data_IF_925070497912
#
_entry.id   IF_925070497912
#
_cell.length_a   1.000
_cell.length_b   1.000
_cell.length_c   1.000
_cell.angle_alpha   90.00
_cell.angle_beta   90.00
_cell.angle_gamma   90.00
#
_symmetry.space_group_name_H-M   'P 1'
#
loop_
_entity.id
_entity.type
_entity.pdbx_description
1 polymer ?
#
# COMPACT_ATOMS: atom_id res chain seq x y z
N UNK A 1 14.05 -20.96 21.39
CA UNK A 1 13.02 -21.19 21.38
C UNK A 1 11.78 -20.37 20.26
N UNK A 2 10.68 -21.17 20.13
CA UNK A 2 9.69 -20.57 19.16
C UNK A 2 9.29 -19.45 19.38
N UNK A 3 9.21 -17.96 19.33
CA UNK A 3 8.48 -17.25 19.57
C UNK A 3 6.58 -17.28 19.31
N UNK A 4 6.68 -17.67 18.01
CA UNK A 4 4.85 -17.93 17.22
C UNK A 4 4.24 -18.35 18.37
N UNK A 5 4.38 -19.33 19.30
CA UNK A 5 3.61 -19.85 20.42
C UNK A 5 3.30 -19.40 21.71
N UNK A 6 4.13 -18.93 21.96
CA UNK A 6 3.88 -18.34 23.29
C UNK A 6 3.70 -17.07 23.90
N UNK A 7 4.27 -16.30 22.80
CA UNK A 7 4.39 -14.60 23.25
C UNK A 7 2.85 -14.00 22.61
N UNK A 8 2.35 -14.85 21.13
CA UNK A 8 1.20 -14.77 20.76
C UNK A 8 -0.46 -14.70 21.73
N UNK A 9 -0.16 -16.12 21.94
CA UNK A 9 -0.85 -16.86 23.00
C UNK A 9 -1.13 -15.63 24.32
N UNK A 10 -0.26 -15.14 24.78
CA UNK A 10 -0.26 -14.39 25.97
C UNK A 10 -0.70 -12.94 25.81
N UNK A 11 -0.13 -12.34 24.65
CA UNK A 11 -0.59 -10.96 24.38
C UNK A 11 -1.86 -11.06 23.62
N UNK A 12 -2.24 -11.67 22.72
CA UNK A 12 -3.31 -11.05 21.83
C UNK A 12 -4.83 -12.14 22.67
N UNK A 13 -4.66 -12.62 23.37
CA UNK A 13 -5.37 -13.70 24.17
C UNK A 13 -6.60 -12.66 25.22
N UNK A 14 -6.27 -12.02 25.65
CA UNK A 14 -6.73 -10.82 26.20
C UNK A 14 -7.71 -9.98 25.44
N UNK A 15 -8.40 -11.05 25.21
CA UNK A 15 -10.16 -10.66 24.79
C UNK A 15 -10.47 -9.65 23.25
N UNK A 16 -9.63 -10.08 22.38
CA UNK A 16 -10.46 -9.69 21.12
C UNK A 16 -10.42 -11.15 20.82
N UNK A 17 -11.24 -11.05 19.63
CA UNK A 17 -11.68 -12.12 18.01
C UNK A 17 -10.36 -12.38 16.85
N UNK A 18 -9.68 -13.40 17.53
CA UNK A 18 -8.06 -13.15 16.81
C UNK A 18 -7.93 -14.48 15.88
N UNK A 19 -8.11 -14.17 14.54
CA UNK A 19 -7.73 -15.08 13.76
C UNK A 19 -6.44 -14.72 13.03
N UNK A 20 -5.52 -14.54 13.80
CA UNK A 20 -4.23 -14.98 13.78
C UNK A 20 -3.46 -16.23 12.96
N UNK A 21 -3.17 -15.36 11.44
CA UNK A 21 -2.19 -16.20 11.22
C UNK A 21 -1.60 -17.25 12.12
N UNK A 22 -2.16 -18.87 11.92
CA UNK A 22 -1.44 -19.52 12.77
C UNK A 22 0.48 -20.16 11.95
N UNK A 23 0.73 -19.23 12.50
CA UNK A 23 2.49 -19.88 11.31
C UNK A 23 3.70 -19.70 12.49
N UNK A 24 4.47 -20.82 12.42
CA UNK A 24 5.27 -20.33 13.31
C UNK A 24 6.39 -19.21 12.30
N UNK A 25 7.08 -18.71 12.55
CA UNK A 25 8.09 -17.62 12.32
C UNK A 25 9.57 -18.19 13.03
N UNK A 26 10.79 -18.28 12.40
CA UNK A 26 11.69 -18.27 13.25
C UNK A 26 12.12 -17.17 13.80
N UNK A 27 12.32 -17.63 14.86
CA UNK A 27 12.73 -16.52 16.75
C UNK A 27 13.92 -15.82 16.12
N UNK A 28 13.07 -14.58 16.54
CA UNK A 28 14.33 -13.40 16.52
C UNK A 28 14.92 -13.19 17.89
N UNK A 29 16.29 -13.37 17.94
CA UNK A 29 17.01 -13.22 19.37
C UNK A 29 17.31 -11.67 19.93
N UNK A 30 16.43 -11.01 20.07
CA UNK A 30 16.37 -9.57 20.79
C UNK A 30 16.06 -10.11 21.92
N UNK A 31 16.98 -9.19 23.26
CA UNK A 31 16.91 -9.17 24.34
C UNK A 31 15.35 -8.33 24.71
N UNK A 32 14.75 -7.49 24.19
CA UNK A 32 13.49 -6.77 24.27
C UNK A 32 12.50 -7.63 23.69
N UNK A 33 11.27 -7.80 24.29
CA UNK A 33 9.74 -8.40 23.81
C UNK A 33 9.31 -7.70 22.96
N UNK A 34 9.15 -7.69 22.12
CA UNK A 34 8.38 -6.89 20.12
C UNK A 34 7.11 -6.32 21.29
N UNK A 35 6.40 -5.75 20.35
CA UNK A 35 5.07 -5.01 20.51
C UNK A 35 4.33 -6.02 19.34
N UNK A 36 2.98 -5.87 19.83
CA UNK A 36 2.44 -6.95 18.80
C UNK A 36 1.49 -6.10 17.75
N UNK A 37 0.63 -5.71 16.59
CA UNK A 37 -0.21 -5.46 16.28
C UNK A 37 -1.33 -6.03 15.49
N UNK A 38 -2.10 -6.51 15.20
CA UNK A 38 -2.80 -6.45 14.12
C UNK A 38 -2.51 -5.86 12.93
N UNK A 39 -2.23 -6.16 12.07
CA UNK A 39 -2.23 -4.98 10.47
C UNK A 39 -3.04 -5.87 9.58
N UNK A 40 -3.58 -5.32 9.09
CA UNK A 40 -4.91 -5.05 8.06
C UNK A 40 -5.63 -6.63 8.34
N UNK A 41 -6.95 -6.29 8.60
CA UNK A 41 -7.85 -7.06 9.48
C UNK A 41 -8.42 -8.19 8.86
N UNK A 42 -8.15 -8.49 7.36
CA UNK A 42 -8.75 -9.12 6.63
C UNK A 42 -8.34 -10.75 6.37
N UNK A 43 -7.01 -10.63 7.24
CA UNK A 43 -6.24 -12.12 6.74
C UNK A 43 -5.47 -12.84 8.03
N UNK A 44 -5.74 -12.41 9.57
CA UNK A 44 -5.17 -12.40 9.90
C UNK A 44 -3.81 -11.99 10.81
N UNK A 45 -2.94 -11.06 9.72
CA UNK A 45 -2.02 -10.30 9.31
C UNK A 45 -1.31 -9.92 10.88
N UNK A 46 0.24 -9.89 11.19
CA UNK A 46 0.25 -9.27 12.76
C UNK A 46 1.86 -8.83 12.71
N UNK A 47 1.93 -7.64 13.11
CA UNK A 47 3.21 -7.13 13.02
C UNK A 47 4.06 -7.34 14.66
N UNK A 48 5.26 -7.77 14.65
CA UNK A 48 6.16 -7.50 15.44
C UNK A 48 6.98 -6.37 15.63
N UNK A 49 6.84 -5.38 16.26
CA UNK A 49 7.78 -4.40 16.49
C UNK A 49 8.28 -4.28 17.62
N UNK A 50 9.63 -4.58 17.12
CA UNK A 50 10.97 -4.21 18.04
C UNK A 50 11.85 -2.96 17.99
N UNK A 51 12.39 -2.41 19.15
CA UNK A 51 13.13 -0.97 19.55
C UNK A 51 14.56 -1.36 19.70
N UNK A 52 15.20 -0.61 19.39
CA UNK A 52 16.70 -0.17 19.98
C UNK A 52 17.12 -1.45 18.45
N UNK A 53 16.64 -1.15 17.68
CA UNK A 53 18.04 -2.12 16.94
C UNK A 53 18.61 -1.93 16.58
N UNK A 54 19.64 -2.35 15.52
CA UNK A 54 20.84 -1.73 14.59
C UNK A 54 20.73 -2.67 13.08
N UNK A 55 20.80 -2.27 12.08
CA UNK A 55 21.39 -3.12 10.75
C UNK A 55 21.38 -4.28 10.79
N UNK A 56 23.02 -4.52 12.02
CA UNK A 56 22.97 -5.75 11.93
C UNK A 56 22.11 -7.00 12.42
N UNK A 57 21.09 -6.43 13.16
CA UNK A 57 20.17 -7.13 13.62
C UNK A 57 18.93 -7.55 12.49
N UNK A 58 18.86 -6.66 11.88
CA UNK A 58 18.11 -6.82 10.82
C UNK A 58 18.67 -7.60 9.56
N UNK A 59 19.84 -7.84 9.27
CA UNK A 59 20.69 -8.64 8.44
C UNK A 59 21.20 -9.89 8.82
N UNK A 60 20.52 -10.16 10.12
CA UNK A 60 20.68 -11.72 11.04
C UNK A 60 19.83 -12.01 10.79
N UNK A 61 18.59 -11.56 11.14
CA UNK A 61 17.21 -12.08 10.70
C UNK A 61 16.66 -12.33 9.78
N UNK A 62 17.15 -11.83 8.48
CA UNK A 62 16.63 -11.71 6.83
C UNK A 62 17.53 -13.29 6.55
N UNK A 63 18.86 -13.38 7.27
CA UNK A 63 19.50 -14.60 7.30
C UNK A 63 19.14 -15.74 8.17
N UNK A 64 18.29 -15.77 8.98
CA UNK A 64 17.74 -16.58 9.84
C UNK A 64 16.35 -16.92 9.40
N UNK A 65 15.50 -16.13 8.12
CA UNK A 65 14.62 -16.36 7.42
C UNK A 65 15.24 -17.14 6.26
N UNK A 66 16.34 -17.01 5.41
CA UNK A 66 16.70 -17.97 4.95
C UNK A 66 17.30 -19.01 4.65
N UNK A 67 17.70 -19.16 6.54
CA UNK A 67 18.64 -20.76 6.59
C UNK A 67 17.01 -21.43 6.82
N UNK A 68 15.73 -20.78 6.90
CA UNK A 68 14.90 -21.53 7.59
C UNK A 68 13.96 -22.11 6.11
N UNK A 69 14.58 -21.38 5.00
CA UNK A 69 13.96 -21.91 4.04
C UNK A 69 13.43 -20.87 3.36
N UNK A 70 12.91 -19.57 3.96
CA UNK A 70 12.60 -19.04 3.25
C UNK A 70 13.02 -18.63 1.83
N UNK A 71 12.43 -18.26 0.95
CA UNK A 71 12.86 -17.83 0.03
C UNK A 71 12.69 -16.16 -0.16
N UNK A 72 13.87 -15.06 -0.72
CA UNK A 72 13.47 -13.61 -0.76
C UNK A 72 13.16 -13.06 -1.93
N UNK A 73 11.79 -12.65 -1.83
CA UNK A 73 11.09 -12.75 -3.36
C UNK A 73 11.01 -11.04 -3.84
N UNK A 74 11.23 -9.94 -2.89
CA UNK A 74 11.82 -8.56 -2.44
C UNK A 74 12.82 -8.24 -1.68
N UNK A 75 13.90 -7.33 -1.79
CA UNK A 75 14.63 -6.46 -1.22
C UNK A 75 15.12 -5.41 -1.90
N UNK A 76 14.88 -4.32 -0.97
CA UNK A 76 15.59 -2.53 -1.14
C UNK A 76 16.18 -2.02 0.03
N UNK A 77 16.52 -1.43 -0.20
CA UNK A 77 17.42 -0.06 0.65
C UNK A 77 17.00 1.41 0.23
N UNK A 78 16.46 1.79 1.12
CA UNK A 78 16.13 3.63 0.76
C UNK A 78 17.20 4.40 1.82
N UNK A 79 18.08 5.15 1.43
CA UNK A 79 18.71 6.02 3.05
C UNK A 79 18.99 5.31 3.86
N UNK A 80 18.93 5.10 5.39
CA UNK A 80 19.49 4.54 6.18
C UNK A 80 18.26 2.93 6.57
N UNK A 81 17.34 3.22 5.91
CA UNK A 81 15.96 2.24 5.85
C UNK A 81 16.21 0.67 4.98
N UNK A 82 16.15 -0.66 5.41
CA UNK A 82 16.09 -1.63 4.21
C UNK A 82 14.81 -2.05 4.49
N UNK A 83 14.62 -2.46 3.58
CA UNK A 83 13.05 -3.58 3.47
C UNK A 83 13.68 -5.20 2.92
N UNK A 84 12.81 -6.26 3.58
CA UNK A 84 12.96 -7.51 2.43
C UNK A 84 11.57 -7.99 2.64
N UNK A 85 11.25 -8.83 1.74
CA UNK A 85 9.81 -9.60 1.98
C UNK A 85 10.35 -10.86 1.91
N UNK A 86 10.15 -12.24 2.42
CA UNK A 86 10.47 -13.61 1.98
C UNK A 86 9.05 -14.15 2.02
N UNK A 87 9.21 -15.09 1.46
CA UNK A 87 7.95 -15.90 1.08
C UNK A 87 8.64 -18.11 1.48
N UNK A 88 7.64 -18.66 2.40
CA UNK A 88 7.46 -20.12 2.41
C UNK A 88 6.05 -20.43 2.59
N UNK A 89 5.69 -21.46 1.83
CA UNK A 89 4.46 -22.42 2.49
C UNK A 89 3.21 -21.45 2.81
N UNK A 90 2.72 -20.70 1.73
CA UNK A 90 2.15 -19.75 2.24
C UNK A 90 1.81 -18.42 3.18
N UNK A 91 3.05 -18.39 3.36
CA UNK A 91 3.40 -17.24 4.46
C UNK A 91 4.22 -16.26 3.85
N UNK A 92 3.96 -14.85 4.07
CA UNK A 92 4.78 -14.02 3.83
C UNK A 92 5.26 -12.83 5.21
N UNK A 93 6.74 -12.95 4.80
CA UNK A 93 7.22 -11.86 5.97
C UNK A 93 7.86 -10.77 6.05
N UNK A 94 7.29 -10.13 5.49
CA UNK A 94 7.95 -8.50 5.36
C UNK A 94 8.66 -7.84 6.67
N UNK A 95 10.13 -6.94 6.55
CA UNK A 95 10.79 -7.17 7.61
C UNK A 95 11.93 -6.02 7.12
N UNK A 96 11.21 -5.03 7.85
CA UNK A 96 11.63 -3.53 7.45
C UNK A 96 12.12 -2.63 8.89
N UNK A 97 13.29 -2.04 8.24
CA UNK A 97 14.32 -1.88 9.39
C UNK A 97 14.38 0.09 9.33
N UNK A 98 14.18 0.52 10.18
CA UNK A 98 14.16 2.02 10.12
C UNK A 98 15.40 2.78 10.77
N UNK A 99 16.19 2.90 9.90
CA UNK A 99 17.61 3.47 10.95
C UNK A 99 17.75 5.03 11.48
N UNK A 100 16.74 5.37 11.57
CA UNK A 100 16.48 6.88 12.00
C UNK A 100 16.24 6.55 13.48
N UNK A 101 15.17 5.80 13.36
CA UNK A 101 14.55 5.71 14.95
C UNK A 101 15.14 4.32 15.67
N UNK A 102 15.71 3.36 15.28
CA UNK A 102 16.50 2.28 15.18
C UNK A 102 14.68 1.03 15.49
N UNK A 103 14.23 1.13 14.57
CA UNK A 103 13.17 0.24 14.64
C UNK A 103 13.31 -0.66 13.86
N UNK A 104 12.78 -1.73 14.28
CA UNK A 104 12.20 -3.22 13.61
C UNK A 104 11.19 -3.53 13.31
N UNK A 105 10.03 -3.61 11.82
CA UNK A 105 9.18 -4.69 12.26
C UNK A 105 9.37 -5.58 11.63
N UNK A 106 8.63 -6.40 11.82
CA UNK A 106 8.13 -8.12 11.26
C UNK A 106 6.78 -8.54 10.76
N UNK A 107 6.12 -8.14 9.78
CA UNK A 107 4.58 -8.28 9.41
C UNK A 107 4.80 -9.82 8.67
N UNK A 108 3.94 -10.29 9.47
CA UNK A 108 3.33 -11.62 9.14
C UNK A 108 2.19 -11.83 8.43
N UNK A 109 1.93 -12.64 7.00
CA UNK A 109 0.77 -12.07 6.55
C UNK A 109 1.07 -12.99 5.16
N UNK A 110 -0.48 -13.83 4.23
CA UNK A 110 -0.39 -14.34 3.47
C UNK A 110 0.11 -13.75 2.35
N UNK A 111 0.75 -14.50 0.99
CA UNK A 111 1.61 -13.91 0.21
C UNK A 111 0.56 -13.42 -0.52
N UNK A 112 1.05 -11.87 -0.78
CA UNK A 112 0.54 -11.03 -1.85
C UNK A 112 1.27 -10.90 -2.95
N UNK A 113 0.20 -9.78 -3.78
CA UNK A 113 1.43 -9.45 -5.01
C UNK A 113 2.42 -8.47 -4.69
N UNK A 114 3.65 -8.51 -5.45
CA UNK A 114 4.77 -7.94 -5.11
C UNK A 114 4.48 -6.55 -6.26
N UNK A 115 5.10 -5.82 -5.52
CA UNK A 115 5.09 -4.46 -6.31
C UNK A 115 6.35 -4.79 -7.60
N UNK A 116 6.20 -3.98 -8.93
CA UNK A 116 7.42 -4.21 -9.49
C UNK A 116 8.47 -3.45 -9.41
N UNK A 117 9.20 -3.93 -9.06
CA UNK A 117 10.96 -3.17 -8.93
C UNK A 117 11.83 -3.00 -10.03
N UNK A 118 11.10 -3.36 -11.14
CA UNK A 118 11.79 -3.37 -12.44
C UNK A 118 11.85 -2.05 -12.76
N UNK A 119 12.63 -1.48 -13.11
CA UNK A 119 12.91 -0.21 -14.23
C UNK A 119 12.92 -0.88 -15.51
N UNK A 120 12.01 -1.23 -16.40
CA UNK A 120 12.18 -0.94 -17.71
C UNK A 120 11.76 0.44 -18.49
N UNK A 121 12.60 0.57 -18.94
CA UNK A 121 12.76 1.97 -19.88
C UNK A 121 12.23 1.70 -20.83
N UNK A 122 10.93 2.48 -21.18
CA UNK A 122 10.09 1.82 -22.29
C UNK A 122 10.26 3.36 -23.27
N UNK A 123 9.98 3.23 -24.65
CA UNK A 123 10.48 3.74 -25.50
C UNK A 123 9.49 5.49 -25.35
N UNK A 124 9.90 5.94 -25.09
CA UNK A 124 8.99 7.59 -24.76
C UNK A 124 8.28 8.13 -26.29
N UNK A 125 6.40 7.76 -25.78
CA UNK A 125 6.04 8.15 -26.60
C UNK A 125 5.15 9.66 -26.42
N UNK A 126 5.71 10.05 -25.06
CA UNK A 126 4.73 11.33 -24.98
C UNK A 126 5.81 12.11 -23.81
N UNK A 127 5.39 13.11 -23.30
CA UNK A 127 6.18 13.63 -22.28
C UNK A 127 5.69 13.66 -20.71
N UNK A 128 6.67 13.22 -20.03
CA UNK A 128 6.00 12.95 -18.79
C UNK A 128 5.26 14.15 -18.06
N UNK A 129 3.69 14.00 -17.61
CA UNK A 129 3.06 14.95 -16.91
C UNK A 129 2.06 14.50 -15.81
N UNK A 130 1.85 15.43 -14.65
CA UNK A 130 0.94 15.33 -13.87
C UNK A 130 -0.40 16.24 -14.05
N UNK A 131 -1.37 15.16 -14.10
CA UNK A 131 -2.60 15.70 -14.78
C UNK A 131 -3.66 16.01 -13.80
N UNK A 132 -4.17 16.97 -12.65
CA UNK A 132 -5.39 16.70 -11.90
C UNK A 132 -6.66 17.14 -12.23
N UNK A 133 -7.55 15.35 -12.63
CA UNK A 133 -8.87 15.59 -13.78
C UNK A 133 -9.69 16.64 -13.17
N UNK A 134 -9.42 17.95 -12.11
CA UNK A 134 -10.47 18.80 -11.29
C UNK A 134 -11.63 18.73 -11.36
N UNK A 135 -12.32 19.11 -10.35
CA UNK A 135 -13.78 19.26 -10.39
C UNK A 135 -13.65 20.26 -9.83
N UNK A 136 -14.31 21.42 -10.40
CA UNK A 136 -14.51 22.83 -10.15
C UNK A 136 -16.65 22.46 -10.45
N UNK A 137 -17.01 21.39 -8.89
CA UNK A 137 -18.26 21.36 -8.66
C UNK A 137 -18.96 22.60 -8.18
N UNK A 138 -19.70 23.48 -8.88
CA UNK A 138 -19.83 24.49 -7.86
C UNK A 138 -18.99 25.41 -6.81
N UNK A 139 -18.02 25.55 -7.09
CA UNK A 139 -16.58 26.22 -6.39
C UNK A 139 -16.22 24.78 -5.34
N UNK A 140 -16.67 23.40 -4.98
CA UNK A 140 -16.02 22.65 -4.00
C UNK A 140 -15.19 21.50 -4.76
N UNK A 141 -13.59 21.95 -4.39
CA UNK A 141 -13.49 20.36 -4.53
C UNK A 141 -13.74 19.09 -3.65
N UNK A 142 -14.14 17.94 -4.80
CA UNK A 142 -14.68 17.23 -4.77
C UNK A 142 -13.53 15.80 -4.37
N UNK A 143 -13.09 15.44 -3.33
CA UNK A 143 -11.61 14.69 -3.36
C UNK A 143 -10.39 15.15 -4.00
N UNK A 144 -9.43 13.99 -3.66
CA UNK A 144 -7.85 13.93 -4.39
C UNK A 144 -8.08 12.91 -5.61
N UNK A 145 -7.59 13.06 -6.55
CA UNK A 145 -7.26 12.54 -7.52
C UNK A 145 -6.22 13.10 -8.39
N UNK A 146 -5.07 12.41 -8.53
CA UNK A 146 -3.76 12.79 -9.30
C UNK A 146 -3.25 11.87 -10.25
N UNK A 147 -3.65 11.83 -11.83
CA UNK A 147 -2.91 11.33 -13.09
C UNK A 147 -1.70 11.87 -12.94
N UNK A 148 -1.04 10.74 -12.63
CA UNK A 148 0.59 10.85 -13.43
C UNK A 148 0.96 9.91 -14.95
N UNK A 149 0.90 10.55 -15.98
CA UNK A 149 1.58 10.24 -17.09
C UNK A 149 3.17 9.86 -17.38
N UNK A 150 3.49 8.34 -17.84
CA UNK A 150 4.85 8.39 -18.02
C UNK A 150 5.36 8.31 -19.34
N UNK A 151 6.67 8.07 -19.50
CA UNK A 151 6.99 9.13 -21.22
C UNK A 151 6.19 7.67 -21.96
N UNK A 152 5.65 6.14 -21.87
CA UNK A 152 5.47 5.55 -22.28
C UNK A 152 4.09 5.14 -22.93
N UNK A 153 3.58 6.14 -22.07
CA UNK A 153 1.92 6.50 -21.94
C UNK A 153 0.78 6.26 -21.33
N UNK A 154 1.52 5.68 -20.30
CA UNK A 154 0.81 5.02 -19.15
C UNK A 154 0.86 5.48 -18.11
N UNK A 155 -0.45 5.26 -16.99
CA UNK A 155 -0.55 5.87 -16.02
C UNK A 155 -0.13 5.50 -14.92
N UNK A 156 0.21 6.19 -14.05
CA UNK A 156 0.15 6.27 -11.84
C UNK A 156 -0.96 6.67 -11.61
N UNK A 157 -1.72 6.29 -11.24
CA UNK A 157 -3.15 7.45 -10.36
C UNK A 157 -2.77 7.30 -8.88
N UNK A 158 -3.02 8.52 -8.06
CA UNK A 158 -2.87 8.80 -6.80
C UNK A 158 -4.32 9.20 -6.16
N UNK A 159 -4.75 8.29 -5.46
CA UNK A 159 -6.52 8.64 -5.00
C UNK A 159 -7.40 9.03 -6.58
N UNK A 160 -8.77 8.13 -6.02
CA UNK A 160 -9.89 8.33 -7.20
C UNK A 160 -11.16 9.21 -6.97
N UNK A 161 -11.00 10.64 -6.21
CA UNK A 161 -11.70 11.65 -5.93
C UNK A 161 -12.93 10.85 -5.05
N UNK A 162 -13.90 11.62 -5.41
CA UNK A 162 -15.28 11.12 -4.91
C UNK A 162 -16.48 10.33 -6.06
N UNK A 163 -16.99 9.03 -6.04
CA UNK A 163 -18.00 8.35 -6.66
C UNK A 163 -19.32 9.19 -7.59
N UNK A 164 -18.50 10.25 -8.13
CA UNK A 164 -20.11 10.79 -8.66
C UNK A 164 -20.39 10.35 -10.15
N UNK A 165 -21.24 10.24 -10.55
CA UNK A 165 -20.81 9.77 -12.28
C UNK A 165 -19.89 10.77 -12.87
N UNK A 166 -20.43 12.29 -12.71
CA UNK A 166 -19.31 13.55 -13.64
C UNK A 166 -17.84 13.59 -13.75
N UNK A 167 -17.61 13.23 -12.12
CA UNK A 167 -15.79 13.00 -11.90
C UNK A 167 -15.63 11.46 -12.87
N UNK A 168 -16.42 10.63 -12.30
CA UNK A 168 -16.19 9.44 -13.16
C UNK A 168 -15.71 9.51 -14.56
N UNK A 169 -16.69 10.05 -15.64
CA UNK A 169 -16.96 10.49 -16.90
C UNK A 169 -15.59 11.68 -17.31
N UNK A 170 -15.33 12.45 -16.29
CA UNK A 170 -14.25 13.26 -16.44
C UNK A 170 -12.55 12.51 -16.63
N UNK A 171 -13.29 11.71 -15.31
CA UNK A 171 -11.65 11.12 -15.11
C UNK A 171 -11.14 10.20 -16.23
N UNK A 172 -12.28 9.27 -16.87
CA UNK A 172 -11.96 8.46 -18.06
C UNK A 172 -11.94 9.11 -19.25
N UNK A 173 -11.95 10.60 -19.60
CA UNK A 173 -12.15 11.56 -20.59
C UNK A 173 -10.54 11.94 -20.45
N UNK A 174 -10.13 12.05 -19.15
CA UNK A 174 -8.45 12.64 -19.23
C UNK A 174 -7.63 11.70 -19.58
N UNK A 175 -7.74 10.16 -19.30
CA UNK A 175 -7.04 8.86 -19.11
C UNK A 175 -7.48 8.59 -20.98
N UNK A 176 -8.58 8.88 -21.40
CA UNK A 176 -8.60 8.21 -23.21
C UNK A 176 -8.21 9.49 -23.73
N UNK A 177 -7.86 10.73 -23.79
CA UNK A 177 -7.73 12.00 -24.44
C UNK A 177 -5.83 12.15 -24.43
N UNK A 178 -5.44 11.55 -23.48
CA UNK A 178 -4.07 11.81 -22.45
C UNK A 178 -3.49 9.66 -22.97
N UNK A 179 -4.42 8.89 -23.68
CA UNK A 179 -3.33 7.88 -23.90
C UNK A 179 -3.19 7.38 -25.56
N UNK A 180 -1.79 7.19 -25.62
CA UNK A 180 -1.56 6.89 -26.99
C UNK A 180 -2.44 6.63 -28.26
N UNK A 181 -2.15 7.20 -28.84
CA UNK A 181 -3.45 6.75 -30.60
C UNK A 181 -3.82 5.15 -30.31
N UNK A 182 -5.10 4.97 -30.69
CA UNK A 182 -5.65 3.82 -30.67
C UNK A 182 -5.26 2.44 -29.53
N UNK A 183 -4.61 3.38 -28.69
CA UNK A 183 -4.56 2.19 -27.16
C UNK A 183 -5.59 2.41 -26.10
N UNK A 184 -6.05 1.93 -25.48
CA UNK A 184 -6.49 1.45 -24.09
C UNK A 184 -5.96 2.72 -22.87
N UNK A 185 -6.42 3.45 -22.58
CA UNK A 185 -5.69 4.07 -21.07
C UNK A 185 -5.30 2.89 -20.25
N UNK A 186 -3.66 2.95 -20.34
CA UNK A 186 -2.99 1.81 -19.34
C UNK A 186 -2.72 2.10 -18.18
N UNK A 187 -3.30 1.98 -17.01
CA UNK A 187 -2.82 2.17 -15.49
C UNK A 187 -2.24 1.16 -14.95
N UNK A 188 -0.71 1.54 -14.76
CA UNK A 188 0.30 0.02 -13.83
C UNK A 188 0.04 0.08 -12.69
N UNK A 189 -0.66 1.31 -12.00
CA UNK A 189 -0.14 1.79 -10.64
C UNK A 189 -1.68 2.81 -10.42
N UNK A 190 -2.41 2.21 -9.05
CA UNK A 190 -3.83 2.97 -8.37
C UNK A 190 -3.49 3.08 -6.86
N UNK A 191 -2.84 3.96 -6.99
CA UNK A 191 -2.54 4.28 -4.88
C UNK A 191 -4.26 4.37 -4.35
N UNK A 192 -4.25 4.24 -3.12
CA UNK A 192 -5.44 4.92 -2.81
C UNK A 192 -4.62 5.17 -1.35
N UNK A 193 -4.80 6.23 -0.81
CA UNK A 193 -3.82 6.57 0.16
C UNK A 193 -4.69 6.00 1.26
N UNK A 194 -5.86 6.28 1.32
CA UNK A 194 -6.67 5.97 2.75
C UNK A 194 -8.42 5.65 2.55
N UNK A 195 -8.81 4.99 3.41
CA UNK A 195 -10.62 4.56 3.06
C UNK A 195 -11.55 5.58 3.03
N UNK A 196 -11.37 6.88 2.93
CA UNK A 196 -12.47 7.92 2.59
C UNK A 196 -13.07 7.98 1.27
N UNK A 197 -13.94 7.72 1.11
CA UNK A 197 -14.86 8.23 0.12
C UNK A 197 -14.44 9.23 -1.13
N UNK A 198 -13.96 10.18 -0.55
CA UNK A 198 -13.80 10.98 -1.88
C UNK A 198 -12.24 10.86 -2.18
N UNK A 199 -11.42 9.82 -1.70
CA UNK A 199 -9.96 9.17 -2.22
C UNK A 199 -10.47 8.26 -2.79
N UNK A 200 -11.53 7.19 -3.08
CA UNK A 200 -11.49 5.96 -3.22
C UNK A 200 -12.80 6.25 -4.14
N UNK A 201 -13.65 6.72 -4.02
CA UNK A 201 -14.96 6.37 -4.77
C UNK A 201 -15.10 6.36 -6.01
N UNK A 202 -14.00 7.38 -6.88
CA UNK A 202 -14.16 7.42 -7.87
C UNK A 202 -13.33 6.53 -8.68
N UNK A 203 -12.86 5.69 -8.47
CA UNK A 203 -11.96 4.24 -8.75
C UNK A 203 -13.20 2.78 -8.35
N UNK A 204 -13.62 3.07 -6.79
CA UNK A 204 -14.83 1.84 -6.99
C UNK A 204 -16.04 2.26 -8.34
N UNK A 205 -16.34 3.48 -8.53
CA UNK A 205 -17.21 3.54 -9.51
C UNK A 205 -17.13 3.10 -10.91
N UNK A 206 -16.03 3.85 -11.35
CA UNK A 206 -15.29 3.57 -12.74
C UNK A 206 -14.93 2.23 -12.52
N UNK A 207 -14.58 1.41 -12.01
CA UNK A 207 -14.55 -0.47 -12.24
C UNK A 207 -15.53 -0.84 -11.63
N UNK A 208 -17.28 -0.36 -11.44
CA UNK A 208 -18.09 -0.94 -11.37
C UNK A 208 -19.01 -0.59 -12.44
N UNK A 209 -18.53 0.63 -13.36
CA UNK A 209 -19.46 1.30 -14.05
C UNK A 209 -18.90 0.55 -15.68
N UNK A 210 -19.27 1.57 -16.62
CA UNK A 210 -19.24 0.89 -18.37
C UNK A 210 -17.52 1.37 -18.78
N UNK A 211 -16.76 2.14 -17.97
CA UNK A 211 -15.59 2.42 -17.70
C UNK A 211 -14.39 1.52 -17.67
N UNK A 212 -15.27 0.24 -17.27
CA UNK A 212 -14.05 -0.61 -16.35
C UNK A 212 -13.30 -1.66 -17.89
N UNK A 213 -14.31 -1.66 -18.40
CA UNK A 213 -13.87 -2.53 -19.57
C UNK A 213 -12.97 -1.77 -20.71
N UNK A 214 -12.88 -0.34 -20.77
CA UNK A 214 -12.17 0.62 -21.29
C UNK A 214 -11.10 0.83 -21.52
N UNK A 215 -10.59 0.50 -20.05
CA UNK A 215 -9.22 0.95 -19.68
C UNK A 215 -8.60 -0.46 -18.98
N UNK A 216 -6.90 -0.43 -18.76
CA UNK A 216 -6.28 -1.34 -18.61
C UNK A 216 -5.68 -1.13 -17.08
N UNK A 217 -5.52 -1.99 -15.88
CA UNK A 217 -5.40 -1.84 -14.40
C UNK A 217 -4.60 -3.16 -14.23
N UNK A 218 -3.01 -2.82 -13.99
CA UNK A 218 -2.19 -4.11 -13.88
C UNK A 218 -2.44 -3.76 -11.78
N UNK A 219 -2.55 -2.95 -11.51
CA UNK A 219 -2.35 -3.02 -9.61
C UNK A 219 -3.05 -2.15 -9.30
N UNK A 220 -3.44 -2.07 -7.79
CA UNK A 220 -4.12 -0.92 -7.18
C UNK A 220 -3.33 -1.84 -5.42
N UNK A 221 -2.83 -0.28 -5.12
CA UNK A 221 -1.87 -0.22 -4.07
C UNK A 221 -2.80 0.28 -3.14
N UNK A 222 -2.65 -0.12 -1.85
CA UNK A 222 -3.66 0.75 -1.09
C UNK A 222 -2.58 -0.50 0.64
N UNK A 223 -3.01 0.11 1.88
CA UNK A 223 -2.37 -0.16 2.88
C UNK A 223 -3.55 0.30 3.77
N UNK A 224 -4.25 -0.48 4.27
CA UNK A 224 -5.77 -0.15 5.26
C UNK A 224 -5.92 -0.69 6.23
N UNK A 225 -5.44 0.45 7.32
CA UNK A 225 -5.65 -0.21 8.96
C UNK A 225 -6.54 -1.54 9.28
N UNK A 226 -6.03 -2.42 10.45
CA UNK A 226 -6.96 -3.59 10.93
C UNK A 226 -8.18 -2.79 11.43
N UNK A 227 -9.28 -3.61 10.96
CA UNK A 227 -10.86 -3.35 11.32
C UNK A 227 -11.00 -3.15 13.01
N UNK A 228 -10.07 -3.92 14.20
CA UNK A 228 -10.11 -3.82 15.29
C UNK A 228 -9.38 -2.83 15.87
N UNK A 229 -9.05 -1.67 14.93
CA UNK A 229 -8.14 -0.05 15.80
C UNK A 229 -9.42 0.77 15.78
N UNK A 230 -10.66 0.66 15.11
CA UNK A 230 -11.61 1.47 14.90
C UNK A 230 -12.30 1.48 16.18
N UNK A 231 -12.87 2.75 16.94
CA UNK A 231 -12.93 2.90 17.81
C UNK A 231 -13.86 4.25 17.70
N UNK A 232 -13.50 5.07 16.76
CA UNK A 232 -14.14 6.37 16.76
C UNK A 232 -15.43 6.51 15.62
N UNK A 233 -14.60 5.31 13.86
CA UNK A 233 -15.69 5.42 13.05
C UNK A 233 -16.36 4.00 13.43
N UNK A 234 -17.41 4.37 11.84
CA UNK A 234 -18.18 3.28 11.53
C UNK A 234 -17.75 2.21 10.62
N UNK A 235 -17.84 1.30 11.45
CA UNK A 235 -16.62 -0.28 11.23
C UNK A 235 -17.74 -0.72 10.15
N UNK A 236 -19.16 -0.49 10.05
CA UNK A 236 -19.42 -0.92 8.74
C UNK A 236 -19.45 -0.14 7.82
N UNK A 237 -19.70 1.12 7.55
CA UNK A 237 -18.61 2.25 6.18
C UNK A 237 -17.15 1.51 5.74
N UNK A 238 -16.59 1.52 6.64
CA UNK A 238 -15.21 0.91 6.39
C UNK A 238 -14.73 -0.01 6.09
N UNK A 239 -15.45 -1.37 6.29
CA UNK A 239 -15.38 -2.51 5.70
C UNK A 239 -16.34 -2.95 4.49
N UNK A 240 -17.46 -1.79 4.61
CA UNK A 240 -18.05 -2.06 2.77
C UNK A 240 -17.31 -1.28 1.82
N UNK A 241 -16.12 -0.20 2.42
CA UNK A 241 -15.17 0.43 1.62
C UNK A 241 -14.46 -0.33 1.00
N UNK A 242 -13.25 -1.32 1.94
CA UNK A 242 -13.05 -2.26 1.86
C UNK A 242 -13.51 -3.57 0.82
N UNK A 243 -14.04 -3.89 1.02
CA UNK A 243 -14.79 -4.69 0.39
C UNK A 243 -15.35 -4.10 -1.38
N UNK A 244 -15.46 -3.30 -0.99
CA UNK A 244 -15.99 -2.58 -2.55
C UNK A 244 -14.89 -2.33 -3.04
N UNK A 245 -13.47 -1.91 -2.72
CA UNK A 245 -12.68 -2.06 -3.29
C UNK A 245 -11.72 -2.78 -3.61
N UNK A 246 -11.88 -3.99 -3.13
CA UNK A 246 -11.76 -5.62 -3.51
C UNK A 246 -12.61 -5.69 -4.60
N UNK A 247 -13.65 -5.61 -4.71
CA UNK A 247 -14.70 -5.67 -6.09
C UNK A 247 -13.96 -4.84 -7.08
N UNK A 248 -13.76 -3.74 -6.84
CA UNK A 248 -13.49 -2.86 -8.21
C UNK A 248 -11.90 -3.14 -8.51
N UNK A 249 -10.94 -3.84 -7.45
CA UNK A 249 -10.06 -4.47 -8.14
C UNK A 249 -10.59 -6.12 -9.04
N UNK A 250 -10.84 -6.70 -8.68
CA UNK A 250 -11.66 -7.97 -9.40
C UNK A 250 -12.53 -7.61 -10.75
N UNK A 251 -12.79 -6.46 -10.70
CA UNK A 251 -13.64 -5.88 -12.38
C UNK A 251 -12.73 -5.43 -12.86
N UNK A 252 -11.69 -5.08 -12.67
CA UNK A 252 -10.68 -4.23 -13.27
C UNK A 252 -9.20 -5.28 -14.12
N UNK A 253 -9.53 -6.36 -13.08
CA UNK A 253 -8.56 -7.39 -13.34
C UNK A 253 -7.25 -7.46 -12.79
N UNK A 254 -7.05 -6.33 -11.50
CA UNK A 254 -6.22 -5.93 -11.13
C UNK A 254 -5.44 -6.40 -10.01
N UNK A 255 -4.38 -6.97 -9.85
CA UNK A 255 -4.19 -7.09 -8.44
C UNK A 255 -4.14 -6.03 -7.54
N UNK A 256 -4.44 -6.59 -6.45
CA UNK A 256 -4.39 -5.75 -4.73
C UNK A 256 -2.99 -5.85 -4.66
N UNK A 257 -2.11 -4.97 -4.12
CA UNK A 257 -0.91 -4.97 -3.52
C UNK A 257 -1.04 -4.34 -2.27
N UNK A 258 -0.16 -4.72 -1.50
CA UNK A 258 -0.32 -3.58 -0.21
C UNK A 258 1.52 -3.42 0.40
N UNK A 259 0.91 -1.53 0.06
CA UNK A 259 1.87 -0.42 0.16
C UNK A 259 2.61 -0.66 1.19
N UNK A 260 3.60 -0.76 1.30
CA UNK A 260 4.42 -0.23 2.86
C UNK A 260 5.81 0.70 2.47
N UNK A 261 5.66 1.26 3.65
CA UNK A 261 6.81 2.35 4.10
C UNK A 261 8.31 1.66 3.42
N UNK A 262 8.81 2.63 2.42
CA UNK A 262 9.84 2.19 2.07
C UNK A 262 10.17 1.54 0.58
N UNK A 263 9.03 0.99 0.36
CA UNK A 263 8.51 0.30 -0.73
C UNK A 263 9.01 1.39 -2.08
N UNK A 264 9.66 1.05 -3.19
CA UNK A 264 10.53 2.11 -4.57
C UNK A 264 9.92 0.96 -5.72
N UNK A 265 8.77 1.50 -6.30
CA UNK A 265 8.57 1.00 -7.68
C UNK A 265 8.39 1.77 -8.49
N UNK A 266 8.64 1.28 -9.62
CA UNK A 266 9.27 1.82 -10.89
C UNK A 266 8.06 1.36 -12.11
N UNK A 267 7.61 2.69 -12.60
CA UNK A 267 6.33 2.48 -13.52
C UNK A 267 6.79 3.43 -14.76
N UNK A 268 7.46 2.69 -15.92
CA UNK A 268 8.37 3.30 -16.75
C UNK A 268 9.44 3.99 -15.88
N UNK A 269 9.44 5.51 -16.20
CA UNK A 269 10.37 6.43 -15.98
C UNK A 269 9.77 7.35 -14.87
N UNK A 270 8.87 6.97 -14.14
CA UNK A 270 8.16 7.34 -13.09
C UNK A 270 8.83 6.27 -11.67
N UNK A 271 9.56 6.91 -10.70
CA UNK A 271 9.86 6.03 -9.49
C UNK A 271 9.19 6.79 -8.53
N UNK A 272 8.62 5.82 -7.63
CA UNK A 272 7.36 6.01 -6.41
C UNK A 272 8.41 5.62 -5.68
N UNK A 273 8.46 6.15 -4.93
CA UNK A 273 8.69 5.55 -3.19
C UNK A 273 7.75 6.04 -1.54
N UNK A 274 7.24 5.38 -1.30
CA UNK A 274 5.91 4.85 0.07
C UNK A 274 7.26 4.94 0.99
N UNK A 275 7.20 6.89 1.48
CA UNK A 275 7.75 7.26 2.73
C UNK A 275 7.06 7.00 4.18
N UNK A 276 5.80 6.39 3.97
CA UNK A 276 4.95 6.39 5.32
C UNK A 276 3.27 5.52 5.18
N UNK A 277 3.27 4.98 6.27
CA UNK A 277 2.16 3.94 5.71
C UNK A 277 1.99 3.60 7.22
N UNK A 278 0.53 3.05 7.17
CA UNK A 278 0.00 3.11 8.51
C UNK A 278 0.84 1.88 9.68
N UNK A 279 1.33 0.48 8.59
CA UNK A 279 2.61 0.40 9.51
C UNK A 279 3.50 0.85 10.23
N UNK A 280 3.51 1.84 10.15
CA UNK A 280 4.60 3.01 10.75
C UNK A 280 4.34 3.41 12.23
N UNK A 281 2.63 3.39 12.14
CA UNK A 281 1.98 4.00 13.49
C UNK A 281 1.29 2.73 14.28
N UNK A 282 1.83 3.56 15.57
CA UNK A 282 1.61 2.51 16.67
C UNK A 282 0.13 3.21 16.72
N UNK A 283 -0.88 2.30 16.41
CA UNK A 283 -2.36 2.21 16.15
C UNK A 283 -2.95 1.97 17.30
N UNK A 284 -2.68 2.40 18.37
CA UNK A 284 -3.62 1.61 19.83
C UNK A 284 -5.24 2.54 19.04
N UNK A 285 -4.98 3.19 18.63
CA UNK A 285 -6.44 4.27 19.11
C UNK A 285 -6.47 5.46 17.51
N UNK A 286 -6.50 5.81 16.61
CA UNK A 286 -7.25 6.73 15.40
C UNK A 286 -8.11 7.10 15.46
N UNK A 287 -8.38 8.27 15.61
CA UNK A 287 -9.80 9.42 15.59
C UNK A 287 -10.49 9.25 14.27
N UNK A 288 -9.70 9.25 13.11
CA UNK A 288 -9.37 9.65 11.91
C UNK A 288 -8.80 8.37 10.87
N UNK A 289 -9.70 8.14 9.51
CA UNK A 289 -8.83 7.80 8.71
C UNK A 289 -7.66 8.46 7.90
N UNK A 290 -7.75 9.51 7.85
CA UNK A 290 -6.88 10.79 7.24
C UNK A 290 -5.00 10.11 7.90
N UNK A 291 -5.31 9.88 9.09
CA UNK A 291 -4.12 9.94 10.13
C UNK A 291 -3.47 8.36 9.09
N UNK A 292 -4.24 7.40 8.53
CA UNK A 292 -3.52 6.25 7.87
C UNK A 292 -3.04 6.53 6.65
N UNK A 293 -3.01 7.58 6.02
CA UNK A 293 -2.92 7.61 4.67
C UNK A 293 -1.33 6.92 3.98
N UNK A 294 -1.32 6.40 3.06
CA UNK A 294 -0.12 6.73 2.54
C UNK A 294 0.78 7.69 2.28
N UNK A 295 1.93 8.39 2.91
CA UNK A 295 2.61 9.04 2.37
C UNK A 295 3.63 8.53 1.16
N UNK A 296 3.53 9.12 -0.14
CA UNK A 296 4.68 8.93 -0.90
C UNK A 296 5.45 10.07 -1.61
N UNK A 297 6.41 9.83 -2.14
CA UNK A 297 7.52 10.54 -3.16
C UNK A 297 7.32 10.17 -4.08
N UNK A 298 7.54 10.88 -5.69
CA UNK A 298 7.12 10.51 -7.23
C UNK A 298 8.30 11.57 -7.57
N UNK A 299 9.61 10.72 -8.45
CA UNK A 299 10.33 11.45 -9.11
C UNK A 299 10.14 10.72 -10.64
N UNK A 300 9.86 12.16 -11.12
CA UNK A 300 9.86 12.06 -12.57
C UNK A 300 11.02 13.20 -13.42
N UNK A 301 12.22 11.83 -13.78
CA UNK A 301 13.44 12.89 -14.51
C UNK A 301 14.05 13.79 -13.37
N UNK A 302 14.00 14.94 -13.37
CA UNK A 302 14.83 15.74 -12.32
C UNK A 302 13.30 16.27 -11.54
N UNK A 303 11.98 16.16 -11.43
CA UNK A 303 11.12 16.60 -10.75
C UNK A 303 10.79 15.55 -9.70
N UNK A 304 10.76 16.19 -8.37
CA UNK A 304 10.54 15.38 -7.19
C UNK A 304 9.19 16.21 -6.76
N UNK A 305 8.11 15.26 -6.40
CA UNK A 305 6.76 15.69 -5.66
C UNK A 305 6.64 14.97 -4.44
N UNK A 306 5.53 15.41 -3.44
CA UNK A 306 5.03 14.81 -2.40
C UNK A 306 3.50 14.45 -2.53
N UNK A 307 3.12 13.39 -1.99
CA UNK A 307 1.64 13.34 -2.31
C UNK A 307 1.35 12.55 -0.79
N UNK A 308 0.67 13.43 0.18
CA UNK A 308 0.49 12.90 1.49
C UNK A 308 -0.90 12.04 1.77
N UNK A 309 -1.61 12.09 1.24
CA UNK A 309 -2.87 11.89 1.39
C UNK A 309 -3.54 13.05 2.24
N UNK A 310 -4.24 12.95 3.31
CA UNK A 310 -4.91 13.31 3.76
C UNK A 310 -3.63 13.67 5.31
N UNK A 311 -3.14 12.86 5.33
CA UNK A 311 -2.01 12.80 6.48
C UNK A 311 -1.95 14.23 7.34
N UNK A 312 -2.91 14.34 8.20
CA UNK A 312 -2.68 15.62 9.41
C UNK A 312 -1.72 16.04 10.32
N UNK A 313 -0.97 16.40 10.93
CA UNK A 313 0.03 16.46 12.06
C UNK A 313 -0.87 15.90 13.42
#
# INVERSE_FOLDING_TARGET
GDLSGAVCEDILLKGKDTTMLDCAIPHFSLTEMPRIFHVSGVHGAYELLYKNTGKEEYDAYCQTLADSGYGLAQGYNKESNSFSVFRKDGVEITVDYFGKTKELAVIVDKPKATASLTFAPADAVTVPKLIEPGLEYDGALKGMCYVLQASDGSYVIIDGGDGDAAFVERLYSVLKENAPEGKKPHVRAWFVTHAHGDHMGGLIDLASGKYASLIECDAIYSNMPYEGYQSAYDKSTYLNRIANLEKAANNLGAKMVTARTGQTCYFADIELCIIGSVDDMFLTDYSDLDQTSLVMTVKVGSKKLIFSGDAGP
#
